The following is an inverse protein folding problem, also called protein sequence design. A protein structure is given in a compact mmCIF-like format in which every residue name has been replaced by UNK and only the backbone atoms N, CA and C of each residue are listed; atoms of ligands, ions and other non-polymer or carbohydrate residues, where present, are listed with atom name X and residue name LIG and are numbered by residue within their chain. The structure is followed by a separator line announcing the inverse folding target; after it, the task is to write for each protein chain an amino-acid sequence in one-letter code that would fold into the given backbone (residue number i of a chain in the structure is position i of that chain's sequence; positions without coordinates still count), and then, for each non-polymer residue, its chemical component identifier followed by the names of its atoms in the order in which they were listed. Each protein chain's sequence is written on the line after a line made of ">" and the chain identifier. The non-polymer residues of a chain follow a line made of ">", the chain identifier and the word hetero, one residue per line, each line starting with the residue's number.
data_IF_684711311343
#
_entry.id   IF_684711311343
#
_cell.length_a   1.000
_cell.length_b   1.000
_cell.length_c   1.000
_cell.angle_alpha   90.00
_cell.angle_beta   90.00
_cell.angle_gamma   90.00
#
_symmetry.space_group_name_H-M   'P 1'
#
loop_
_entity.id
_entity.type
_entity.pdbx_description
1 polymer ?
#
# COMPACT_ATOMS: atom_id res chain seq x y z
N UNK A 1 -16.17 -9.32 7.64
CA UNK A 1 -15.33 -9.05 6.09
C UNK A 1 -14.25 -10.04 6.10
N UNK A 2 -14.02 -10.44 4.62
CA UNK A 2 -13.03 -11.42 3.62
C UNK A 2 -12.06 -11.04 4.48
N UNK A 3 -11.39 -12.00 4.67
CA UNK A 3 -9.79 -11.66 5.34
C UNK A 3 -9.07 -11.85 3.92
N UNK A 4 -8.39 -10.63 3.39
CA UNK A 4 -7.77 -10.67 2.08
C UNK A 4 -6.61 -11.58 2.57
N UNK A 5 -5.73 -12.01 1.61
CA UNK A 5 -4.06 -12.84 2.09
C UNK A 5 -3.32 -11.89 1.49
N UNK A 6 -2.10 -12.20 1.70
CA UNK A 6 -1.03 -11.26 1.34
C UNK A 6 -0.89 -11.19 -0.20
N UNK A 7 -0.85 -11.82 -0.86
CA UNK A 7 -0.58 -12.39 -2.14
C UNK A 7 -2.11 -11.48 -3.36
N UNK A 8 -3.15 -11.41 -2.39
CA UNK A 8 -4.27 -10.22 -3.08
C UNK A 8 -4.22 -9.31 -2.65
N UNK A 9 -3.17 -8.53 -1.53
CA UNK A 9 -3.23 -7.19 -1.08
C UNK A 9 -1.77 -6.42 -2.45
N UNK A 10 -1.00 -7.61 -1.86
CA UNK A 10 0.22 -7.34 -3.06
C UNK A 10 0.00 -7.28 -4.74
N UNK A 11 -1.23 -8.28 -5.22
CA UNK A 11 -1.34 -8.07 -6.35
C UNK A 11 -2.50 -6.82 -6.84
N UNK A 12 -3.10 -6.30 -5.51
CA UNK A 12 -3.74 -4.85 -5.86
C UNK A 12 -2.90 -3.66 -5.35
N UNK A 13 -2.13 -3.57 -4.91
CA UNK A 13 -0.89 -3.03 -4.91
C UNK A 13 -0.28 -2.43 -5.92
N UNK A 14 0.20 -3.89 -6.77
CA UNK A 14 1.26 -4.20 -7.94
C UNK A 14 0.41 -3.14 -9.04
N UNK A 15 -1.06 -3.48 -9.20
CA UNK A 15 -2.30 -2.84 -10.14
C UNK A 15 -2.05 -1.53 -10.30
N UNK A 16 -2.28 -1.21 -8.59
CA UNK A 16 -2.25 0.35 -8.75
C UNK A 16 -1.39 0.76 -8.81
N UNK A 17 -0.68 0.45 -8.43
CA UNK A 17 0.59 1.38 -8.92
C UNK A 17 1.09 1.33 -9.97
N UNK A 18 1.17 -0.10 -10.69
CA UNK A 18 1.13 0.48 -12.33
C UNK A 18 0.00 0.90 -13.04
N UNK A 19 -1.01 1.31 -12.61
CA UNK A 19 -2.28 2.51 -13.05
C UNK A 19 -2.08 3.41 -12.21
N UNK A 20 -0.92 4.39 -11.49
CA UNK A 20 -0.81 5.16 -11.34
C UNK A 20 0.70 5.83 -12.19
N UNK A 21 0.21 7.31 -12.90
CA UNK A 21 0.86 8.04 -13.91
C UNK A 21 1.53 9.24 -13.31
N UNK A 22 1.78 9.56 -11.87
CA UNK A 22 2.78 10.25 -11.42
C UNK A 22 3.19 9.62 -10.27
N UNK A 23 4.46 10.27 -9.93
CA UNK A 23 4.80 9.96 -8.35
C UNK A 23 4.14 10.50 -7.13
N UNK A 24 3.36 11.89 -7.50
CA UNK A 24 2.71 12.13 -6.46
C UNK A 24 1.41 11.09 -6.28
N UNK A 25 0.80 11.01 -7.44
CA UNK A 25 -0.55 9.91 -6.97
C UNK A 25 -0.12 8.03 -6.94
N UNK A 26 1.29 7.84 -6.88
CA UNK A 26 1.68 6.73 -5.94
C UNK A 26 1.57 7.15 -4.58
N UNK A 27 2.43 8.07 -4.14
CA UNK A 27 2.59 8.95 -2.82
C UNK A 27 1.18 8.70 -2.11
N UNK A 28 0.10 9.40 -2.91
CA UNK A 28 -0.93 9.50 -2.35
C UNK A 28 -1.82 8.37 -1.50
N UNK A 29 -1.48 7.17 -2.17
CA UNK A 29 -1.86 5.66 -2.28
C UNK A 29 -1.21 4.95 -0.89
N UNK A 30 0.01 5.49 -0.36
CA UNK A 30 0.82 4.73 0.03
C UNK A 30 0.00 4.39 1.79
N UNK A 31 -0.91 5.45 2.02
CA UNK A 31 -1.51 5.46 3.06
C UNK A 31 -2.52 4.41 3.22
N UNK A 32 -3.32 4.13 1.95
CA UNK A 32 -4.13 2.95 1.82
C UNK A 32 -3.42 2.27 1.66
N UNK A 33 -2.30 1.54 1.09
CA UNK A 33 -1.45 0.21 1.29
C UNK A 33 -1.23 -0.06 2.63
N UNK A 34 -0.52 0.76 3.15
CA UNK A 34 -0.48 0.71 4.53
C UNK A 34 -1.90 -0.28 5.61
N UNK A 35 -2.91 0.53 5.49
CA UNK A 35 -4.15 0.40 6.15
C UNK A 35 -4.39 -1.48 5.37
N UNK A 36 -4.24 -1.60 4.26
CA UNK A 36 -4.14 -3.42 3.53
C UNK A 36 -3.13 -4.33 4.44
N UNK A 37 -1.85 -3.82 4.33
CA UNK A 37 -1.10 -4.24 5.22
C UNK A 37 -1.34 -4.76 6.54
N UNK A 38 -1.97 -4.05 7.46
CA UNK A 38 -2.32 -3.66 8.77
C UNK A 38 -3.03 -4.55 8.87
N UNK A 39 -4.53 -4.86 8.16
CA UNK A 39 -5.50 -5.37 8.33
C UNK A 39 -4.94 -6.84 7.90
N UNK A 40 -4.11 -7.35 7.09
CA UNK A 40 -3.73 -8.77 7.28
C UNK A 40 -2.67 -9.03 7.95
N UNK A 41 -1.87 -8.24 9.31
CA UNK A 41 -1.23 -8.83 10.42
C UNK A 41 0.86 -8.34 9.31
N UNK A 42 0.35 -7.77 8.54
CA UNK A 42 2.16 -7.47 7.92
C UNK A 42 2.38 -6.29 8.12
N UNK A 43 2.67 -5.72 9.56
CA UNK A 43 3.04 -4.55 10.10
C UNK A 43 4.36 -3.94 9.70
N UNK A 44 4.94 -4.65 9.70
CA UNK A 44 6.41 -4.11 9.12
C UNK A 44 6.03 -3.52 7.65
N UNK A 45 5.45 -4.07 6.78
CA UNK A 45 5.59 -3.73 5.50
C UNK A 45 4.26 -2.75 5.39
N UNK A 46 3.56 -2.49 6.44
CA UNK A 46 2.76 -1.28 7.05
C UNK A 46 3.75 -0.08 7.20
N UNK A 47 4.73 0.19 8.43
CA UNK A 47 5.48 1.04 8.46
C UNK A 47 5.79 1.27 7.59
N UNK A 48 6.77 0.41 6.72
CA UNK A 48 8.01 0.48 5.70
C UNK A 48 7.17 1.61 4.10
N UNK A 49 5.80 0.96 4.13
CA UNK A 49 4.63 1.86 2.82
C UNK A 49 4.15 3.16 3.69
N UNK A 50 3.75 3.50 4.65
CA UNK A 50 3.59 4.90 5.53
C UNK A 50 5.21 5.60 5.49
N UNK A 51 6.22 5.12 5.74
CA UNK A 51 7.46 6.35 5.63
C UNK A 51 7.78 6.34 4.50
N UNK A 52 7.93 5.69 2.97
CA UNK A 52 7.67 5.81 1.98
C UNK A 52 6.73 6.93 1.68
N UNK A 53 5.43 6.49 1.56
CA UNK A 53 4.51 7.57 1.00
C UNK A 53 4.29 8.88 2.02
N UNK A 54 5.17 9.34 3.14
CA UNK A 54 5.58 10.61 4.33
C UNK A 54 6.62 11.18 3.61
N UNK A 55 7.84 10.08 2.89
CA UNK A 55 9.00 11.13 2.36
C UNK A 55 8.42 11.59 1.02
N UNK A 56 7.95 11.40 0.78
CA UNK A 56 7.01 11.68 -0.87
C UNK A 56 6.70 13.14 -0.54
N UNK A 57 6.10 13.39 0.26
CA UNK A 57 4.98 14.70 0.39
C UNK A 57 5.98 15.70 0.89
#
# INVERSE_FOLDING_TARGET
>A
MIRRTKPEVERYVASVQAAASSPRERSLKGFLFAKLYFEIKEYELAKRTCLVSWNML
#
